data_IF_480013830730
#
_entry.id   IF_480013830730
#
_cell.length_a   1.000
_cell.length_b   1.000
_cell.length_c   1.000
_cell.angle_alpha   90.00
_cell.angle_beta   90.00
_cell.angle_gamma   90.00
#
_symmetry.space_group_name_H-M   'P 1'
#
loop_
_entity.id
_entity.type
_entity.pdbx_description
1 polymer ?
#
# COMPACT_ATOMS: atom_id res chain seq x y z
N UNK A 1 -3.22 38.76 17.36
CA UNK A 1 -2.45 37.28 17.16
C UNK A 1 -2.82 37.03 15.27
N UNK A 2 -2.31 37.40 14.27
CA UNK A 2 -1.89 37.09 13.02
C UNK A 2 -2.22 35.59 13.21
N UNK A 3 -2.82 35.14 12.46
CA UNK A 3 -2.91 33.49 12.43
C UNK A 3 -2.61 33.46 11.16
N UNK A 4 -1.17 32.92 10.84
CA UNK A 4 -0.60 32.36 9.09
C UNK A 4 -1.40 31.72 9.02
N UNK A 5 -2.06 31.46 7.29
CA UNK A 5 -2.63 30.73 7.30
C UNK A 5 -1.89 29.31 6.73
N UNK A 6 -2.30 27.90 7.03
CA UNK A 6 -1.77 26.67 7.00
C UNK A 6 -1.71 26.17 5.03
N UNK A 7 -0.75 26.73 4.38
CA UNK A 7 -0.22 26.38 2.90
C UNK A 7 0.66 25.63 3.02
N UNK A 8 1.13 25.09 4.07
CA UNK A 8 2.40 24.19 3.47
C UNK A 8 1.99 22.76 4.17
N UNK A 9 0.69 22.31 4.27
CA UNK A 9 0.44 20.76 4.23
C UNK A 9 1.24 20.03 3.03
N UNK A 10 2.20 19.48 3.52
CA UNK A 10 2.90 18.33 2.25
C UNK A 10 1.79 17.59 1.91
N UNK A 11 1.38 17.30 0.39
CA UNK A 11 0.61 15.85 0.59
C UNK A 11 0.64 14.90 1.07
N UNK A 12 -0.01 14.56 2.19
CA UNK A 12 -0.11 13.25 2.47
C UNK A 12 -0.61 11.91 2.20
N UNK A 13 0.72 11.29 1.75
CA UNK A 13 0.61 10.45 0.84
C UNK A 13 -0.46 9.35 1.22
N UNK A 14 -1.15 8.84 0.07
CA UNK A 14 -2.42 7.91 0.34
C UNK A 14 -1.86 6.75 1.00
N UNK A 15 -2.25 6.47 1.95
CA UNK A 15 -1.49 5.29 2.95
C UNK A 15 -1.96 3.76 1.71
N UNK A 16 -2.83 3.92 0.98
CA UNK A 16 -2.71 2.68 0.32
C UNK A 16 -1.33 2.34 -0.82
N UNK A 17 -1.03 4.12 -1.52
CA UNK A 17 -0.21 3.93 -2.33
C UNK A 17 1.27 3.97 -1.58
N UNK A 18 1.20 4.14 -0.18
CA UNK A 18 2.53 3.88 0.68
C UNK A 18 2.59 2.19 0.94
N UNK A 19 1.61 1.43 0.68
CA UNK A 19 1.28 0.09 1.61
C UNK A 19 2.09 -0.87 0.09
N UNK A 20 0.94 -0.05 -1.00
CA UNK A 20 1.37 -0.68 -2.28
C UNK A 20 2.99 -0.40 -2.27
N UNK A 21 3.54 0.62 -2.37
CA UNK A 21 5.17 0.54 -2.59
C UNK A 21 6.09 -0.47 -1.49
N UNK A 22 5.53 -0.61 -0.52
CA UNK A 22 6.27 -1.09 0.82
C UNK A 22 5.69 -2.39 0.32
N UNK A 23 4.55 -3.77 -0.13
CA UNK A 23 4.50 -4.26 -1.04
C UNK A 23 5.36 -4.82 -1.83
N UNK A 24 5.10 -3.89 -2.83
CA UNK A 24 6.43 -3.85 -4.00
C UNK A 24 7.89 -4.33 -3.81
N UNK A 25 8.27 -3.47 -2.77
CA UNK A 25 9.17 -3.36 -2.22
C UNK A 25 9.95 -4.88 -1.75
N UNK A 26 8.96 -5.62 -0.66
CA UNK A 26 8.77 -6.78 -0.34
C UNK A 26 9.27 -7.90 -1.22
N UNK A 27 8.32 -7.70 -2.12
CA UNK A 27 8.05 -9.12 -3.18
C UNK A 27 9.75 -8.84 -3.85
N UNK A 28 9.93 -7.76 -4.04
CA UNK A 28 11.43 -7.66 -4.79
C UNK A 28 12.43 -7.89 -3.69
N UNK A 29 12.03 -8.19 -3.04
CA UNK A 29 13.80 -8.39 -1.65
C UNK A 29 13.34 -9.63 -1.93
N UNK A 30 12.41 -10.14 -1.53
CA UNK A 30 12.12 -12.02 -1.65
C UNK A 30 13.28 -12.51 -2.84
N UNK A 31 12.70 -11.53 -4.09
CA UNK A 31 13.98 -12.38 -5.21
C UNK A 31 15.55 -11.83 -5.55
N UNK A 32 15.65 -10.99 -4.14
CA UNK A 32 17.11 -10.49 -4.33
C UNK A 32 17.17 -9.39 -5.00
N UNK A 33 16.36 -8.37 -5.22
CA UNK A 33 16.45 -7.33 -5.93
C UNK A 33 16.08 -5.71 -4.60
N UNK A 34 16.02 -4.60 -5.65
CA UNK A 34 15.15 -3.48 -5.08
C UNK A 34 14.87 -2.35 -6.03
N UNK A 35 14.02 -1.79 -5.46
CA UNK A 35 13.39 -0.70 -6.51
C UNK A 35 14.30 -0.01 -7.44
N UNK A 36 15.34 0.34 -6.88
CA UNK A 36 16.53 1.12 -7.19
C UNK A 36 17.27 0.06 -7.83
N UNK A 37 17.84 -1.06 -7.12
CA UNK A 37 18.50 -2.11 -8.46
C UNK A 37 18.15 -2.59 -9.40
N UNK A 38 16.38 -2.00 -9.87
CA UNK A 38 16.02 -2.08 -11.22
C UNK A 38 16.47 -1.48 -12.28
N UNK A 39 16.81 -0.17 -12.18
CA UNK A 39 17.41 0.75 -12.78
C UNK A 39 18.82 0.40 -13.70
N UNK A 40 19.57 -0.82 -12.85
CA UNK A 40 20.80 -1.39 -13.57
C UNK A 40 20.11 -2.98 -14.52
N UNK A 41 19.04 -2.95 -14.36
CA UNK A 41 18.65 -4.77 -15.09
C UNK A 41 18.61 -4.22 -16.92
N UNK A 42 18.26 -5.03 -17.54
CA UNK A 42 17.48 -4.92 -18.79
C UNK A 42 16.36 -4.60 -18.72
N UNK A 43 16.00 -3.69 -19.96
CA UNK A 43 14.81 -3.31 -19.66
C UNK A 43 13.22 -4.34 -19.96
N UNK A 44 13.84 -5.89 -20.29
CA UNK A 44 12.64 -6.61 -20.29
C UNK A 44 12.73 -7.40 -18.64
N UNK A 45 13.80 -7.43 -18.08
CA UNK A 45 13.86 -7.61 -16.84
C UNK A 45 13.12 -7.36 -15.65
N UNK A 46 13.61 -5.66 -15.73
CA UNK A 46 12.97 -4.67 -15.02
C UNK A 46 11.50 -4.43 -14.96
N UNK A 47 10.99 -4.38 -16.69
CA UNK A 47 9.49 -4.34 -16.77
C UNK A 47 8.76 -5.79 -16.25
N UNK A 48 9.50 -6.71 -16.76
CA UNK A 48 8.90 -8.05 -15.98
C UNK A 48 8.42 -8.25 -13.90
N UNK A 49 9.68 -7.80 -13.60
CA UNK A 49 9.74 -7.43 -12.24
C UNK A 49 8.54 -6.43 -12.10
N UNK A 50 8.51 -5.14 -12.32
CA UNK A 50 7.48 -4.68 -12.39
C UNK A 50 6.36 -5.18 -11.98
N UNK A 51 5.92 -5.57 -13.12
CA UNK A 51 4.66 -6.51 -13.85
C UNK A 51 4.02 -7.29 -12.09
N UNK A 52 5.04 -8.04 -12.32
CA UNK A 52 5.02 -9.26 -10.72
C UNK A 52 4.93 -8.54 -9.87
N UNK A 53 5.44 -7.67 -9.45
CA UNK A 53 5.28 -7.03 -7.75
C UNK A 53 4.02 -6.22 -8.17
N UNK A 54 3.76 -4.94 -8.96
CA UNK A 54 2.56 -4.61 -8.78
C UNK A 54 1.56 -5.71 -8.60
N UNK A 55 1.45 -6.98 -9.40
CA UNK A 55 0.19 -7.79 -9.23
C UNK A 55 0.46 -8.13 -7.76
N UNK A 56 1.21 -8.78 -7.31
CA UNK A 56 1.69 -9.23 -6.10
C UNK A 56 0.99 -7.78 -4.71
N UNK A 57 1.29 -6.51 -4.85
CA UNK A 57 1.00 -5.75 -4.40
C UNK A 57 -0.62 -5.24 -4.21
N UNK A 58 -1.15 -5.46 -5.67
CA UNK A 58 -2.63 -5.39 -6.21
C UNK A 58 -3.48 -6.46 -4.69
N UNK A 59 -3.08 -7.96 -4.92
CA UNK A 59 -3.32 -9.31 -4.62
C UNK A 59 -3.54 -8.37 -2.38
N UNK A 60 -2.46 -8.03 -2.33
CA UNK A 60 -1.98 -8.00 -0.64
C UNK A 60 -2.68 -6.45 -0.35
N UNK A 61 -3.01 -5.79 -1.10
CA UNK A 61 -4.30 -4.71 -0.58
C UNK A 61 -5.48 -5.78 -0.95
N UNK A 62 -6.04 -5.81 -1.62
CA UNK A 62 -7.32 -6.83 -1.60
C UNK A 62 -7.43 -7.66 -0.45
N UNK A 63 -6.42 -8.46 0.01
CA UNK A 63 -6.55 -9.38 0.72
C UNK A 63 -6.57 -8.46 2.22
N UNK A 64 -5.99 -7.19 2.70
CA UNK A 64 -5.83 -6.58 3.54
C UNK A 64 -7.62 -5.72 3.87
N UNK A 65 -8.01 -5.42 2.82
CA UNK A 65 -9.17 -4.84 2.21
C UNK A 65 -10.57 -5.37 3.14
N UNK A 66 -10.20 -6.83 2.53
CA UNK A 66 -11.26 -8.05 2.91
C UNK A 66 -11.14 -8.07 4.18
N UNK A 67 -10.16 -8.41 5.24
CA UNK A 67 -10.03 -8.66 6.13
C UNK A 67 -10.42 -7.13 7.37
N UNK A 68 -10.10 -6.40 6.77
CA UNK A 68 -10.73 -4.81 7.13
C UNK A 68 -12.23 -4.90 7.23
N UNK A 69 -12.75 -5.35 6.10
CA UNK A 69 -14.13 -5.17 6.20
C UNK A 69 -14.68 -6.36 7.04
N UNK A 70 -14.19 -7.29 7.01
CA UNK A 70 -14.63 -8.79 8.33
C UNK A 70 -14.87 -8.24 9.16
N UNK A 71 -13.75 -7.61 10.14
CA UNK A 71 -13.72 -7.17 11.37
C UNK A 71 -14.70 -6.26 11.55
N UNK A 72 -14.69 -5.09 10.94
CA UNK A 72 -15.37 -4.18 10.38
C UNK A 72 -17.31 -4.98 10.83
N UNK A 73 -17.29 -5.80 9.90
CA UNK A 73 -18.77 -6.42 9.97
C UNK A 73 -18.87 -7.35 11.41
N UNK A 74 -17.91 -8.04 11.96
CA UNK A 74 -17.74 -8.51 12.81
C UNK A 74 -18.25 -7.38 14.56
N UNK A 75 -17.91 -5.96 14.16
CA UNK A 75 -17.47 -5.03 15.64
C UNK A 75 -19.40 -4.68 15.60
N UNK A 76 -20.29 -4.38 13.86
CA UNK A 76 -21.25 -3.80 13.78
C UNK A 76 -22.59 -4.94 14.27
N UNK A 77 -22.05 -6.38 14.22
CA UNK A 77 -23.02 -7.50 14.47
C UNK A 77 -22.81 -7.70 15.89
N UNK A 78 -21.38 -7.44 16.32
CA UNK A 78 -21.42 -7.75 17.64
C UNK A 78 -22.15 -6.37 18.97
N UNK A 79 -22.61 -5.62 18.47
CA UNK A 79 -23.72 -4.16 19.11
C UNK A 79 -24.61 -4.68 19.33
N UNK A 80 -25.24 -5.83 20.28
CA UNK A 80 -26.66 -5.75 20.02
C UNK A 80 -27.18 -4.32 21.07
N UNK A 81 -27.75 -3.32 20.49
CA UNK A 81 -28.90 -2.70 21.27
C UNK A 81 -27.93 -1.80 23.00
N UNK A 82 -27.40 -0.82 22.55
CA UNK A 82 -28.04 0.89 23.63
C UNK A 82 -29.21 1.20 23.15
N UNK A 83 -30.45 0.20 24.11
CA UNK A 83 -31.75 1.01 24.37
C UNK A 83 -32.56 2.17 23.09
#
# INVERSE_FOLDING_TARGET
MNVKPILDAEPVEDPNAMLEKALMEEFLKEKGYSLEGLKGLSAELAEKLMKEASQYASLKLEEVEARAKFVKELQDSASPLEK
#
